data_IF_852111533170
#
_entry.id   IF_852111533170
#
_cell.length_a   1.000
_cell.length_b   1.000
_cell.length_c   1.000
_cell.angle_alpha   90.00
_cell.angle_beta   90.00
_cell.angle_gamma   90.00
#
_symmetry.space_group_name_H-M   'P 1'
#
loop_
_entity.id
_entity.type
_entity.pdbx_description
1 polymer ?
#
# COMPACT_ATOMS: atom_id res chain seq x y z
N UNK A 1 -20.31 -36.88 3.60
CA UNK A 1 -19.09 -35.75 3.92
C UNK A 1 -19.15 -35.20 3.21
N UNK A 2 -19.46 -33.60 4.32
CA UNK A 2 -20.26 -32.20 3.69
C UNK A 2 -18.87 -31.69 2.81
N UNK A 3 -19.28 -31.19 1.53
CA UNK A 3 -17.96 -30.65 1.03
C UNK A 3 -17.59 -28.93 1.67
N UNK A 4 -16.54 -28.39 1.87
CA UNK A 4 -16.42 -27.19 2.69
C UNK A 4 -15.30 -26.58 1.84
N UNK A 5 -15.63 -25.76 1.38
CA UNK A 5 -14.17 -24.85 -0.01
C UNK A 5 -14.56 -23.26 0.86
N UNK A 6 -13.02 -23.38 1.07
CA UNK A 6 -13.04 -21.57 1.36
C UNK A 6 -12.04 -20.68 -0.03
N UNK A 7 -12.17 -19.74 -0.23
CA UNK A 7 -11.27 -19.22 -1.09
C UNK A 7 -11.39 -17.93 -0.79
N UNK A 8 -10.33 -17.03 -1.17
CA UNK A 8 -10.12 -15.51 -0.93
C UNK A 8 -9.61 -15.04 -2.45
N UNK A 9 -9.79 -14.39 -3.19
CA UNK A 9 -9.64 -13.69 -4.52
C UNK A 9 -9.04 -11.84 -4.74
N UNK A 10 -8.17 -11.65 -5.13
CA UNK A 10 -7.70 -10.31 -4.97
C UNK A 10 -8.71 -9.46 -6.29
N UNK A 11 -8.91 -8.37 -5.77
CA UNK A 11 -9.71 -7.45 -7.17
C UNK A 11 -8.47 -6.61 -7.64
N UNK A 12 -8.66 -6.43 -8.54
CA UNK A 12 -7.45 -5.35 -9.20
C UNK A 12 -8.58 -4.42 -9.54
N UNK A 13 -8.29 -3.19 -9.57
CA UNK A 13 -8.45 -1.69 -9.83
C UNK A 13 -7.87 -1.71 -11.36
N UNK A 14 -8.71 -1.20 -12.26
CA UNK A 14 -8.49 -0.54 -13.48
C UNK A 14 -9.40 0.45 -13.68
N UNK A 15 -8.10 1.29 -14.06
CA UNK A 15 -8.49 2.38 -15.07
C UNK A 15 -8.27 2.63 -16.35
N UNK A 16 -9.36 2.65 -17.34
CA UNK A 16 -9.11 2.66 -18.83
C UNK A 16 -8.31 1.70 -19.55
N UNK A 17 -8.64 0.46 -18.93
CA UNK A 17 -8.65 -0.93 -18.91
C UNK A 17 -7.32 -1.59 -18.26
N UNK A 18 -6.41 -0.36 -17.69
CA UNK A 18 -4.87 -0.29 -16.96
C UNK A 18 -4.93 -0.76 -15.71
N UNK A 19 -4.48 -2.23 -15.49
CA UNK A 19 -4.42 -2.37 -14.01
C UNK A 19 -3.33 -1.37 -13.13
N UNK A 20 -4.28 -0.44 -11.87
CA UNK A 20 -3.70 0.55 -11.84
C UNK A 20 -3.10 -0.21 -10.27
N UNK A 21 -3.58 -0.36 -9.50
CA UNK A 21 -3.32 -1.52 -7.57
C UNK A 21 -4.32 -2.48 -7.72
N UNK A 22 -4.20 -3.42 -6.62
CA UNK A 22 -4.81 -4.05 -5.99
C UNK A 22 -6.36 -3.07 -5.31
N UNK A 23 -7.36 -3.31 -4.98
CA UNK A 23 -8.16 -2.65 -4.45
C UNK A 23 -9.59 -3.33 -3.71
N UNK A 24 -9.14 -5.04 -3.01
CA UNK A 24 -10.22 -5.27 -2.16
C UNK A 24 -10.05 -7.02 -2.36
N UNK A 25 -10.69 -7.54 -2.25
CA UNK A 25 -10.48 -8.91 -2.23
C UNK A 25 -12.41 -9.83 -1.56
N UNK A 26 -12.43 -10.41 -2.66
CA UNK A 26 -13.67 -11.45 -2.80
C UNK A 26 -12.97 -12.78 -1.40
N UNK A 27 -13.99 -13.30 -1.29
CA UNK A 27 -13.71 -14.09 0.05
C UNK A 27 -15.04 -14.92 -0.13
N UNK A 28 -14.91 -16.34 -0.67
CA UNK A 28 -16.33 -17.27 -0.67
C UNK A 28 -16.07 -18.50 0.04
N UNK A 29 -17.36 -18.56 0.65
CA UNK A 29 -16.74 -19.83 1.74
C UNK A 29 -18.74 -20.72 1.74
N UNK A 30 -18.04 -21.77 0.81
CA UNK A 30 -19.05 -22.53 0.30
C UNK A 30 -19.43 -23.45 1.36
N UNK A 31 -20.03 -24.10 1.61
CA UNK A 31 -20.48 -25.46 2.36
C UNK A 31 -21.61 -25.97 1.86
N UNK A 32 -21.94 -27.31 1.18
CA UNK A 32 -23.00 -27.85 0.53
C UNK A 32 -24.10 -27.06 -0.58
N UNK A 33 -24.68 -26.62 0.00
CA UNK A 33 -25.68 -26.17 -0.93
C UNK A 33 -25.43 -24.01 -0.66
N UNK A 34 -24.75 -24.17 0.42
CA UNK A 34 -24.88 -22.28 0.68
C UNK A 34 -23.60 -21.94 0.11
N UNK A 35 -23.57 -21.15 -0.34
CA UNK A 35 -22.21 -19.88 -0.75
C UNK A 35 -22.10 -18.73 0.32
N UNK A 36 -21.39 -18.08 0.67
CA UNK A 36 -20.76 -17.30 1.77
C UNK A 36 -20.30 -16.36 0.95
N UNK A 37 -20.62 -15.40 0.65
CA UNK A 37 -19.68 -14.02 -0.02
C UNK A 37 -19.68 -12.67 0.50
N UNK A 38 -18.06 -12.49 0.83
CA UNK A 38 -17.96 -11.43 1.29
C UNK A 38 -16.94 -10.57 0.33
N UNK A 39 -17.24 -9.30 0.05
CA UNK A 39 -16.62 -8.81 -0.59
C UNK A 39 -16.08 -6.91 0.29
N UNK A 40 -14.88 -7.28 -0.02
CA UNK A 40 -14.60 -5.76 0.66
C UNK A 40 -13.77 -5.08 -0.06
N UNK A 41 -14.24 -3.76 -0.68
CA UNK A 41 -13.62 -2.57 -1.62
C UNK A 41 -12.82 -1.68 -0.36
N UNK A 42 -11.30 -2.06 -0.90
CA UNK A 42 -10.28 -0.93 -0.18
C UNK A 42 -9.39 -0.19 -1.02
N UNK A 43 -8.97 1.41 -1.03
CA UNK A 43 -8.21 1.36 -1.61
C UNK A 43 -8.33 2.32 -2.40
N UNK A 44 -9.56 2.89 -3.00
CA UNK A 44 -10.34 3.87 -4.03
C UNK A 44 -10.17 5.34 -3.65
N UNK A 45 -10.41 6.03 -4.75
CA UNK A 45 -10.39 7.37 -3.91
C UNK A 45 -10.79 7.99 -2.86
N UNK A 46 -10.44 8.72 -1.66
CA UNK A 46 -11.25 9.31 -0.79
C UNK A 46 -12.61 10.09 -1.18
N UNK A 47 -12.51 10.43 -2.33
CA UNK A 47 -13.84 11.09 -2.95
C UNK A 47 -15.05 10.21 -3.33
N UNK A 48 -14.94 8.67 -3.25
CA UNK A 48 -15.73 8.02 -4.23
C UNK A 48 -16.64 7.23 -2.98
N UNK A 49 -17.46 8.18 -3.01
CA UNK A 49 -19.21 7.68 -2.65
C UNK A 49 -20.43 7.40 -3.76
N UNK A 50 -20.49 6.38 -4.50
CA UNK A 50 -20.87 6.17 -5.58
C UNK A 50 -21.51 4.52 -5.11
N UNK A 51 -22.42 4.19 -6.08
CA UNK A 51 -22.86 2.86 -6.34
C UNK A 51 -22.43 2.14 -7.78
N UNK A 52 -21.73 0.87 -7.13
CA UNK A 52 -21.02 -0.37 -8.28
C UNK A 52 -21.82 -0.97 -8.00
N UNK A 53 -22.08 -1.89 -9.63
CA UNK A 53 -22.94 -2.30 -10.09
C UNK A 53 -21.76 -4.04 -10.41
N UNK A 54 -22.36 -4.93 -9.78
CA UNK A 54 -21.83 -6.22 -9.22
C UNK A 54 -22.31 -6.96 -10.57
N UNK A 55 -21.33 -7.67 -11.43
CA UNK A 55 -21.21 -8.89 -12.44
C UNK A 55 -20.21 -10.04 -11.72
N UNK A 56 -21.30 -11.24 -11.93
CA UNK A 56 -20.57 -12.60 -12.22
C UNK A 56 -20.36 -12.85 -13.87
N UNK A 57 -19.43 -13.70 -13.96
CA UNK A 57 -19.18 -14.40 -15.17
C UNK A 57 -18.79 -15.73 -14.88
N UNK A 58 -20.00 -16.29 -16.37
CA UNK A 58 -20.11 -17.69 -16.03
C UNK A 58 -20.74 -17.76 -17.50
N UNK A 59 -19.81 -19.12 -17.80
CA UNK A 59 -20.14 -19.57 -19.55
C UNK A 59 -19.98 -18.74 -20.69
N UNK A 60 -18.84 -17.62 -20.24
CA UNK A 60 -18.66 -16.80 -21.51
C UNK A 60 -19.96 -15.16 -21.47
N UNK A 61 -20.38 -15.38 -20.38
CA UNK A 61 -21.49 -14.26 -20.11
C UNK A 61 -21.33 -13.47 -18.62
N UNK A 62 -21.55 -12.20 -18.86
CA UNK A 62 -21.12 -11.43 -17.58
C UNK A 62 -22.89 -11.37 -17.64
N UNK A 63 -23.53 -11.84 -15.77
CA UNK A 63 -24.79 -11.44 -15.50
C UNK A 63 -24.53 -9.90 -14.18
N UNK A 64 -25.22 -9.18 -13.98
CA UNK A 64 -25.99 -8.24 -13.39
C UNK A 64 -26.69 -9.11 -11.99
N UNK A 65 -25.85 -9.15 -10.53
CA UNK A 65 -26.21 -9.64 -9.62
C UNK A 65 -26.92 -8.99 -8.16
N UNK A 66 -26.17 -7.54 -8.29
CA UNK A 66 -26.31 -6.86 -7.16
C UNK A 66 -25.97 -5.40 -7.45
N UNK A 67 -25.88 -4.79 -6.51
CA UNK A 67 -25.42 -3.27 -6.92
C UNK A 67 -24.90 -2.93 -5.26
N UNK A 68 -23.76 -2.15 -4.94
CA UNK A 68 -23.28 -1.64 -4.13
C UNK A 68 -22.81 -0.53 -3.52
N UNK A 69 -22.97 0.13 -2.27
CA UNK A 69 -22.97 1.43 -2.13
C UNK A 69 -21.52 1.55 -1.34
N UNK A 70 -20.21 2.19 -2.18
CA UNK A 70 -18.86 2.64 -1.40
C UNK A 70 -19.46 3.89 -0.74
N UNK A 71 -18.80 4.25 -0.33
CA UNK A 71 -18.67 5.29 0.81
C UNK A 71 -17.07 5.76 1.03
N UNK A 72 -16.38 6.77 1.06
CA UNK A 72 -15.12 7.11 1.26
C UNK A 72 -13.94 6.11 0.83
N UNK A 73 -14.03 5.56 -0.31
CA UNK A 73 -13.43 4.57 -1.34
C UNK A 73 -13.25 3.53 -0.54
N UNK A 74 -14.08 2.83 0.28
CA UNK A 74 -14.38 1.84 0.55
C UNK A 74 -15.70 0.82 0.90
N UNK A 75 -16.16 -0.27 0.70
CA UNK A 75 -17.30 -1.10 0.76
C UNK A 75 -17.11 -2.36 1.38
N UNK A 76 -17.78 -3.03 2.68
CA UNK A 76 -17.73 -4.26 2.96
C UNK A 76 -19.51 -4.38 2.24
N UNK A 77 -19.58 -5.63 1.92
CA UNK A 77 -20.49 -6.39 1.69
C UNK A 77 -20.63 -7.90 2.15
N UNK A 78 -21.80 -8.38 2.55
CA UNK A 78 -21.40 -9.86 2.67
C UNK A 78 -23.30 -10.02 2.74
N UNK A 79 -23.13 -11.39 1.92
CA UNK A 79 -24.30 -11.82 1.67
C UNK A 79 -24.09 -13.90 1.61
N UNK A 80 -24.85 -14.69 1.69
CA UNK A 80 -25.28 -15.86 1.84
C UNK A 80 -26.15 -16.27 0.19
N UNK A 81 -25.33 -16.95 -0.48
CA UNK A 81 -26.70 -17.34 -1.86
C UNK A 81 -26.22 -18.88 -1.97
N UNK A 82 -27.18 -19.21 -2.63
CA UNK A 82 -27.34 -20.63 -3.23
C UNK A 82 -25.96 -21.14 -3.62
N UNK A 83 -25.20 -22.21 -3.71
CA UNK A 83 -23.86 -22.42 -4.74
C UNK A 83 -24.68 -23.22 -6.40
N UNK A 84 -25.61 -23.64 -6.01
CA UNK A 84 -26.29 -24.12 -7.69
C UNK A 84 -26.31 -22.60 -8.54
N UNK A 85 -27.02 -21.63 -7.71
CA UNK A 85 -27.42 -20.70 -8.11
C UNK A 85 -27.08 -19.46 -7.58
N UNK A 86 -26.08 -19.17 -7.91
CA UNK A 86 -24.94 -17.69 -7.76
C UNK A 86 -26.05 -16.06 -7.49
N UNK A 87 -26.58 -15.88 -6.63
CA UNK A 87 -27.53 -14.69 -6.74
C UNK A 87 -28.71 -14.51 -7.74
N UNK A 88 -29.45 -15.69 -7.79
CA UNK A 88 -29.94 -16.12 -8.99
C UNK A 88 -30.04 -16.02 -10.35
N UNK A 89 -28.65 -15.38 -10.91
CA UNK A 89 -27.68 -15.47 -12.12
C UNK A 89 -28.01 -16.41 -13.10
N UNK A 90 -28.35 -17.49 -12.87
CA UNK A 90 -28.04 -19.11 -12.98
C UNK A 90 -26.95 -19.59 -13.28
N UNK A 91 -25.54 -18.96 -12.66
CA UNK A 91 -24.55 -19.57 -12.63
C UNK A 91 -24.19 -20.50 -11.63
N UNK A 92 -23.51 -21.59 -11.21
CA UNK A 92 -23.17 -22.24 -10.27
C UNK A 92 -21.91 -21.64 -9.93
N UNK A 93 -21.41 -21.87 -8.47
CA UNK A 93 -20.37 -22.24 -7.93
C UNK A 93 -19.31 -22.43 -8.95
N UNK A 94 -19.54 -23.85 -9.27
CA UNK A 94 -18.35 -24.59 -10.38
C UNK A 94 -17.94 -24.13 -11.81
N UNK A 95 -19.26 -23.35 -11.96
CA UNK A 95 -19.43 -22.08 -13.14
C UNK A 95 -19.03 -21.34 -13.53
N UNK A 96 -18.60 -20.12 -12.14
CA UNK A 96 -18.02 -19.02 -11.71
C UNK A 96 -16.78 -18.95 -12.69
N UNK A 97 -16.67 -17.94 -13.32
CA UNK A 97 -15.49 -17.86 -13.70
C UNK A 97 -15.13 -16.23 -13.63
N UNK A 98 -15.67 -15.75 -12.95
CA UNK A 98 -14.92 -14.11 -12.42
C UNK A 98 -16.05 -13.41 -11.74
N UNK A 99 -15.37 -11.94 -11.05
CA UNK A 99 -16.22 -11.17 -10.92
C UNK A 99 -15.22 -9.84 -11.43
N UNK A 100 -16.43 -9.02 -11.35
CA UNK A 100 -16.18 -7.31 -11.99
C UNK A 100 -17.50 -6.60 -11.48
N UNK A 101 -16.84 -5.30 -10.45
CA UNK A 101 -17.37 -4.67 -9.85
C UNK A 101 -17.67 -3.13 -10.78
N UNK A 102 -18.56 -2.64 -11.64
CA UNK A 102 -18.64 -1.50 -12.54
C UNK A 102 -18.76 -0.34 -11.21
N UNK A 103 -17.74 0.82 -11.50
CA UNK A 103 -17.63 1.89 -10.37
C UNK A 103 -18.23 3.06 -11.73
N UNK A 104 -17.70 3.30 -12.93
CA UNK A 104 -18.22 3.97 -13.72
C UNK A 104 -18.02 3.49 -15.20
N UNK A 105 -18.11 4.15 -16.07
CA UNK A 105 -17.60 3.52 -17.83
C UNK A 105 -15.87 2.92 -17.68
N UNK A 106 -15.17 3.97 -17.21
CA UNK A 106 -13.73 3.72 -17.29
C UNK A 106 -13.07 2.92 -16.06
N UNK A 107 -14.01 2.85 -14.86
CA UNK A 107 -13.14 2.34 -13.33
C UNK A 107 -14.21 1.03 -13.03
N UNK A 108 -13.28 0.04 -13.23
CA UNK A 108 -13.46 -1.33 -12.60
C UNK A 108 -13.19 -1.61 -11.81
N UNK A 109 -13.66 -2.87 -11.19
CA UNK A 109 -12.79 -3.96 -9.82
C UNK A 109 -12.64 -5.29 -10.61
N UNK A 110 -11.73 -5.50 -10.85
CA UNK A 110 -12.42 -7.20 -11.79
C UNK A 110 -11.30 -7.92 -11.12
N UNK A 111 -11.91 -9.72 -11.18
CA UNK A 111 -10.70 -10.57 -10.98
C UNK A 111 -11.70 -11.94 -11.96
N UNK A 112 -11.09 -12.06 -12.99
CA UNK A 112 -11.45 -13.23 -13.75
C UNK A 112 -10.54 -14.55 -13.61
N UNK A 113 -10.46 -15.68 -13.14
CA UNK A 113 -10.01 -17.08 -12.83
C UNK A 113 -9.84 -18.23 -13.98
N UNK A 114 -11.14 -18.16 -14.60
CA UNK A 114 -11.27 -18.79 -16.27
C UNK A 114 -11.78 -17.75 -17.40
N UNK A 115 -10.58 -17.39 -18.09
CA UNK A 115 -11.18 -16.86 -19.68
C UNK A 115 -11.77 -17.78 -19.98
N UNK A 116 -12.79 -17.54 -20.74
CA UNK A 116 -13.21 -18.10 -22.05
C UNK A 116 -12.07 -18.11 -23.15
N UNK A 117 -11.93 -19.08 -23.08
CA UNK A 117 -10.81 -19.60 -24.67
C UNK A 117 -10.25 -18.09 -25.60
N UNK A 118 -9.01 -17.68 -24.91
CA UNK A 118 -7.70 -17.79 -26.25
C UNK A 118 -6.81 -18.42 -25.84
N UNK A 119 -6.51 -19.18 -26.92
CA UNK A 119 -5.40 -20.14 -27.12
C UNK A 119 -4.34 -19.06 -26.83
N UNK A 120 -3.20 -19.83 -26.41
CA UNK A 120 -2.03 -19.39 -25.98
C UNK A 120 -0.85 -18.59 -26.99
N UNK A 121 -0.40 -17.91 -26.27
CA UNK A 121 0.61 -16.75 -26.80
C UNK A 121 1.69 -16.77 -25.78
N UNK A 122 2.50 -18.30 -25.63
CA UNK A 122 4.02 -18.18 -25.92
C UNK A 122 4.61 -16.39 -25.48
N UNK A 123 4.76 -16.05 -24.18
CA UNK A 123 5.62 -14.95 -23.62
C UNK A 123 6.31 -14.66 -22.69
N UNK A 124 5.34 -16.16 -21.72
CA UNK A 124 6.15 -16.35 -20.32
C UNK A 124 7.14 -17.10 -20.18
N UNK A 125 6.93 -17.88 -20.94
CA UNK A 125 8.38 -19.39 -20.73
C UNK A 125 10.02 -19.09 -21.11
N UNK A 126 9.60 -17.90 -21.92
CA UNK A 126 11.36 -17.38 -22.66
C UNK A 126 11.95 -16.63 -21.09
N UNK A 127 11.27 -16.35 -19.92
CA UNK A 127 11.64 -15.41 -18.97
C UNK A 127 12.40 -16.85 -17.95
N UNK A 128 11.75 -18.13 -18.24
CA UNK A 128 11.73 -19.22 -16.81
C UNK A 128 13.11 -20.13 -17.66
N UNK A 129 13.26 -20.13 -18.86
CA UNK A 129 14.19 -21.45 -19.56
C UNK A 129 15.60 -20.49 -19.64
N UNK A 130 15.84 -19.41 -19.44
CA UNK A 130 16.87 -18.14 -19.24
C UNK A 130 17.81 -18.65 -17.74
N UNK A 131 16.62 -18.65 -16.70
CA UNK A 131 17.32 -18.81 -15.37
C UNK A 131 17.65 -20.65 -14.93
N UNK A 132 17.57 -21.65 -16.17
CA UNK A 132 17.96 -22.81 -15.91
C UNK A 132 18.91 -23.96 -16.17
N UNK A 133 19.85 -22.75 -16.66
CA UNK A 133 21.24 -22.86 -17.33
C UNK A 133 22.51 -22.33 -16.63
N UNK A 134 22.48 -21.75 -15.41
CA UNK A 134 23.67 -21.07 -14.34
C UNK A 134 23.52 -21.69 -13.42
N UNK A 135 24.02 -22.43 -12.46
CA UNK A 135 23.84 -23.12 -11.44
C UNK A 135 24.97 -22.15 -10.33
N UNK A 136 24.29 -20.93 -10.02
CA UNK A 136 25.46 -20.41 -8.68
C UNK A 136 24.64 -19.69 -7.43
N UNK A 137 23.19 -19.18 -8.09
CA UNK A 137 22.54 -18.38 -7.17
C UNK A 137 21.39 -19.08 -6.30
N UNK A 138 21.80 -20.15 -5.67
CA UNK A 138 21.04 -20.67 -4.45
C UNK A 138 21.73 -20.62 -3.14
N UNK A 139 23.61 -20.51 -3.06
CA UNK A 139 24.26 -20.61 -1.77
C UNK A 139 24.77 -19.03 -1.39
N UNK A 140 23.93 -17.64 -1.12
CA UNK A 140 24.58 -16.65 -0.98
C UNK A 140 23.48 -16.22 0.09
N UNK A 141 22.14 -16.74 0.31
CA UNK A 141 20.84 -16.39 1.07
C UNK A 141 20.89 -16.31 3.17
N UNK A 142 22.83 -16.44 3.49
CA UNK A 142 22.74 -16.49 4.62
C UNK A 142 24.61 -15.77 5.04
N UNK A 143 24.59 -14.88 4.57
CA UNK A 143 25.58 -14.14 5.38
C UNK A 143 26.18 -12.33 5.11
N UNK A 144 25.07 -11.81 5.57
CA UNK A 144 24.95 -10.73 6.00
C UNK A 144 24.70 -9.92 7.01
N UNK A 145 25.32 -10.97 8.11
CA UNK A 145 25.00 -10.52 9.38
C UNK A 145 26.31 -10.66 10.38
N UNK A 146 27.17 -10.66 9.43
CA UNK A 146 28.68 -10.50 10.36
C UNK A 146 29.61 -9.80 9.59
N UNK A 147 30.09 -8.68 10.01
CA UNK A 147 31.12 -7.61 9.19
C UNK A 147 30.46 -6.56 9.32
N UNK A 148 30.36 -5.94 10.68
CA UNK A 148 30.95 -4.27 10.76
C UNK A 148 31.42 -4.09 11.88
N UNK A 149 31.97 -5.04 12.45
CA UNK A 149 32.49 -4.83 13.84
C UNK A 149 34.25 -4.61 14.27
N UNK A 150 34.99 -3.45 13.50
CA UNK A 150 36.05 -3.44 13.98
C UNK A 150 36.53 -2.96 12.68
N UNK A 151 36.95 -1.77 13.57
CA UNK A 151 38.06 0.08 13.00
C UNK A 151 37.33 0.96 12.69
N UNK A 152 36.84 2.07 14.30
CA UNK A 152 36.73 2.97 14.79
C UNK A 152 37.78 3.31 15.86
N UNK A 153 38.96 3.11 15.16
CA UNK A 153 39.98 4.03 16.40
C UNK A 153 41.69 4.74 15.40
N UNK A 154 41.97 5.76 15.92
CA UNK A 154 43.16 6.14 15.55
C UNK A 154 43.54 7.09 14.28
N UNK A 155 43.30 8.20 14.45
CA UNK A 155 44.35 9.26 13.80
C UNK A 155 45.43 9.14 14.32
N UNK A 156 46.57 10.45 13.81
CA UNK A 156 46.77 11.53 12.97
C UNK A 156 48.08 11.72 11.81
N UNK A 157 47.66 12.79 11.21
CA UNK A 157 49.05 13.38 10.50
C UNK A 157 49.63 12.71 9.06
N UNK A 158 49.25 13.23 8.02
CA UNK A 158 50.38 14.91 7.60
C UNK A 158 49.95 15.25 6.01
N UNK A 159 50.63 16.31 5.79
CA UNK A 159 49.81 16.66 4.39
C UNK A 159 51.66 16.93 3.90
N UNK A 160 52.00 17.34 2.38
CA UNK A 160 52.15 18.24 1.89
C UNK A 160 51.55 18.96 0.87
N UNK A 161 51.45 19.95 0.63
CA UNK A 161 51.38 20.98 -0.85
C UNK A 161 51.35 20.76 -1.91
N UNK A 162 50.68 20.96 -2.99
CA UNK A 162 51.10 22.93 -3.81
C UNK A 162 50.23 23.13 -5.08
N UNK A 163 50.07 24.48 -4.28
CA UNK A 163 49.12 25.76 -4.83
C UNK A 163 49.55 26.29 -6.64
N UNK A 164 48.34 25.93 -6.80
CA UNK A 164 47.47 26.84 -7.49
C UNK A 164 47.75 28.25 -8.62
N UNK A 165 47.53 28.72 -10.01
CA UNK A 165 46.42 29.75 -9.95
C UNK A 165 44.80 30.02 -10.39
N UNK A 166 44.33 30.57 -9.80
CA UNK A 166 42.76 30.90 -9.93
C UNK A 166 42.89 31.63 -11.63
N UNK A 167 41.49 32.13 -12.06
CA UNK A 167 41.05 32.72 -12.56
C UNK A 167 39.46 32.74 -12.33
N UNK A 168 38.69 34.32 -12.11
CA UNK A 168 37.54 34.10 -11.45
C UNK A 168 36.81 34.68 -12.76
N UNK A 169 35.55 34.03 -12.27
CA UNK A 169 34.09 34.57 -13.13
C UNK A 169 33.18 34.48 -11.95
N UNK A 170 32.98 35.04 -11.46
CA UNK A 170 31.52 35.39 -10.28
C UNK A 170 29.85 34.84 -11.32
N UNK A 171 29.72 33.64 -10.64
CA UNK A 171 28.31 33.38 -10.15
C UNK A 171 27.83 33.34 -9.32
N UNK A 172 27.92 34.54 -8.35
CA UNK A 172 27.65 34.66 -7.12
C UNK A 172 26.33 34.80 -7.12
N UNK A 173 25.15 33.44 -7.33
CA UNK A 173 24.06 33.53 -7.24
C UNK A 173 23.19 32.58 -7.58
N UNK A 174 22.87 31.22 -6.11
CA UNK A 174 22.33 30.98 -5.79
C UNK A 174 22.58 30.35 -4.34
N UNK A 175 23.69 31.04 -3.27
CA UNK A 175 23.25 31.05 -2.25
C UNK A 175 21.64 31.65 -1.68
N UNK A 176 20.56 31.18 -1.79
CA UNK A 176 19.36 31.59 -1.12
C UNK A 176 18.92 30.52 -0.74
N UNK A 177 18.77 30.11 0.40
CA UNK A 177 18.45 31.19 2.01
C UNK A 177 18.54 30.46 2.98
N UNK A 178 19.88 30.55 3.63
CA UNK A 178 19.78 31.28 5.28
C UNK A 178 18.13 30.71 5.97
N UNK A 179 18.53 29.25 6.75
CA UNK A 179 17.30 28.91 8.08
C UNK A 179 16.15 29.08 8.12
N UNK A 180 15.85 28.75 7.07
CA UNK A 180 14.06 28.20 6.66
C UNK A 180 14.26 26.65 7.17
N UNK A 181 13.43 26.45 8.60
CA UNK A 181 13.44 25.14 9.01
C UNK A 181 12.81 23.97 7.67
N UNK A 182 13.92 23.08 7.96
CA UNK A 182 13.55 21.74 7.33
C UNK A 182 12.12 21.75 7.00
N UNK A 183 11.42 21.50 8.10
CA UNK A 183 10.28 21.23 7.72
C UNK A 183 9.39 22.13 6.56
N UNK A 184 9.71 24.14 6.70
CA UNK A 184 9.23 24.59 5.79
C UNK A 184 9.56 24.27 4.27
N UNK A 185 10.60 23.61 4.05
CA UNK A 185 11.21 23.47 3.02
C UNK A 185 10.44 21.99 2.52
N UNK A 186 10.19 21.05 3.58
CA UNK A 186 9.31 19.90 2.90
C UNK A 186 8.36 20.45 2.36
N UNK A 187 7.47 21.29 3.52
CA UNK A 187 5.96 21.89 3.00
C UNK A 187 5.95 22.28 1.73
N UNK A 188 6.91 22.89 1.10
CA UNK A 188 6.95 23.31 -0.06
C UNK A 188 7.06 21.85 -1.60
N UNK A 189 7.49 21.20 -1.09
CA UNK A 189 8.05 20.00 -2.03
C UNK A 189 6.77 18.65 -1.86
N UNK A 190 6.23 18.34 -0.63
CA UNK A 190 4.98 17.53 0.25
C UNK A 190 4.01 18.34 -0.09
N UNK A 191 3.16 17.37 -0.99
CA UNK A 191 2.10 17.84 -0.95
C UNK A 191 0.73 17.46 0.18
N UNK A 192 0.42 18.73 1.24
CA UNK A 192 0.09 18.75 2.59
C UNK A 192 -1.70 17.85 2.21
N UNK A 193 -2.01 17.00 3.26
CA UNK A 193 -2.73 16.69 3.21
C UNK A 193 -3.67 16.77 4.60
N UNK A 194 -5.01 16.49 4.77
CA UNK A 194 -5.61 17.12 6.41
C UNK A 194 -6.52 15.67 6.07
N UNK A 195 -6.19 14.78 6.56
CA UNK A 195 -6.87 13.29 6.73
C UNK A 195 -8.51 13.03 7.71
N UNK A 196 -8.17 14.04 9.09
CA UNK A 196 -9.16 14.14 9.54
C UNK A 196 -9.95 15.10 9.61
N UNK A 197 -9.75 16.16 9.03
CA UNK A 197 -10.56 17.58 8.63
C UNK A 197 -10.23 18.37 9.33
N UNK A 198 -9.36 18.74 10.49
CA UNK A 198 -8.87 19.14 11.39
C UNK A 198 -7.65 20.12 10.92
N UNK A 199 -7.23 21.62 12.00
CA UNK A 199 -6.57 22.28 11.42
C UNK A 199 -4.86 21.94 11.69
N UNK A 200 -5.20 20.89 11.87
CA UNK A 200 -3.55 20.16 11.50
C UNK A 200 -3.21 20.01 10.32
N UNK A 201 -2.40 20.10 10.01
CA UNK A 201 -1.63 19.91 8.54
C UNK A 201 -0.71 18.36 8.43
N UNK A 202 -0.28 17.67 7.23
CA UNK A 202 0.66 16.51 7.24
C UNK A 202 0.48 16.50 5.93
N UNK A 203 2.21 16.33 5.69
CA UNK A 203 2.84 15.61 4.34
C UNK A 203 2.86 14.50 3.62
N UNK A 204 2.18 14.61 2.72
CA UNK A 204 2.01 12.76 2.21
C UNK A 204 3.45 12.79 1.27
N UNK A 205 3.93 11.65 1.85
CA UNK A 205 5.79 11.43 1.41
C UNK A 205 5.28 10.26 1.31
N UNK A 206 6.47 9.06 0.08
CA UNK A 206 6.69 7.92 -0.32
C UNK A 206 7.87 7.29 0.60
N UNK A 207 7.74 6.24 0.80
CA UNK A 207 9.05 5.18 0.77
C UNK A 207 10.24 5.68 0.02
N UNK A 208 10.37 6.25 -0.80
CA UNK A 208 11.24 6.48 -1.69
C UNK A 208 11.72 7.91 -1.17
N UNK A 209 11.50 8.93 -0.50
CA UNK A 209 11.68 10.04 -0.04
C UNK A 209 12.13 9.91 1.40
N UNK A 210 12.45 8.92 1.86
CA UNK A 210 12.71 8.49 3.08
C UNK A 210 14.28 8.94 3.00
N UNK A 211 14.83 9.12 2.25
CA UNK A 211 16.23 10.07 2.43
C UNK A 211 16.04 11.84 3.15
N UNK A 212 15.30 12.13 3.74
CA UNK A 212 14.60 13.18 4.42
C UNK A 212 14.77 13.26 5.51
N UNK A 213 14.73 11.58 6.18
CA UNK A 213 14.83 11.17 7.60
C UNK A 213 16.15 10.84 7.44
N UNK A 214 16.83 11.12 9.04
CA UNK A 214 17.74 10.65 9.86
C UNK A 214 18.33 9.46 9.30
N UNK A 215 19.77 8.90 9.01
CA UNK A 215 19.73 7.56 8.90
C UNK A 215 19.28 6.75 9.06
N UNK A 216 18.95 6.49 10.73
CA UNK A 216 18.59 5.32 11.04
C UNK A 216 17.08 4.86 11.07
N UNK A 217 16.31 5.76 9.81
CA UNK A 217 15.20 5.65 9.55
C UNK A 217 14.81 4.97 8.23
N UNK A 218 15.80 5.25 7.24
CA UNK A 218 15.76 4.78 6.70
C UNK A 218 15.71 3.29 6.05
N UNK A 219 16.40 2.57 6.97
CA UNK A 219 15.59 1.08 7.32
C UNK A 219 14.32 0.33 7.03
N UNK A 220 13.83 1.75 7.86
CA UNK A 220 12.03 1.49 7.39
C UNK A 220 11.06 1.22 5.98
N UNK A 221 12.17 1.44 5.11
CA UNK A 221 11.51 1.25 3.66
C UNK A 221 11.74 0.30 3.54
N UNK A 222 12.54 -0.82 3.83
CA UNK A 222 11.79 -2.69 3.67
C UNK A 222 10.81 -2.83 4.96
N UNK A 223 10.59 -2.30 5.45
CA UNK A 223 9.74 -2.47 6.77
C UNK A 223 7.89 -2.91 6.23
N UNK A 224 7.94 -4.46 6.53
CA UNK A 224 6.67 -4.41 5.74
C UNK A 224 5.32 -4.28 6.29
N UNK A 225 5.19 -3.82 7.25
CA UNK A 225 4.18 -3.16 8.08
C UNK A 225 3.77 -1.86 7.14
N UNK A 226 5.01 -1.02 7.29
CA UNK A 226 5.23 0.60 6.27
C UNK A 226 4.32 0.06 5.08
N UNK A 227 5.73 -0.61 4.56
CA UNK A 227 5.04 -1.30 3.04
C UNK A 227 3.59 -1.55 2.66
N UNK A 228 3.04 -2.56 3.77
CA UNK A 228 1.66 -2.61 3.50
C UNK A 228 0.51 -1.17 3.66
N UNK A 229 1.18 -0.80 4.73
CA UNK A 229 -0.18 0.58 4.42
C UNK A 229 0.44 1.57 3.23
N UNK A 230 1.19 1.50 3.10
CA UNK A 230 1.97 2.44 1.79
C UNK A 230 1.23 1.85 0.68
N UNK A 231 1.13 0.90 0.19
CA UNK A 231 0.56 0.00 -0.93
C UNK A 231 -0.74 -0.30 -0.78
N UNK A 232 -1.87 -0.02 0.82
CA UNK A 232 -3.23 -0.06 0.45
C UNK A 232 -3.77 1.26 0.09
N UNK A 233 -2.51 2.28 1.17
CA UNK A 233 -3.55 4.15 1.25
C UNK A 233 -2.65 4.95 -0.08
N UNK A 234 -1.52 4.29 -0.48
CA UNK A 234 -0.63 5.23 -1.59
C UNK A 234 -0.23 6.40 -0.91
N UNK A 235 -0.01 6.41 0.32
CA UNK A 235 0.94 7.55 0.85
C UNK A 235 1.26 7.22 2.51
N UNK A 236 2.36 7.60 2.99
CA UNK A 236 2.89 8.09 4.35
C UNK A 236 2.72 9.32 4.90
N UNK A 237 2.33 9.21 6.07
CA UNK A 237 2.21 10.49 6.44
C UNK A 237 3.10 11.38 7.08
N UNK A 238 3.93 12.56 7.30
CA UNK A 238 4.10 13.32 7.92
C UNK A 238 4.30 14.27 8.82
N UNK A 239 4.22 14.21 10.12
CA UNK A 239 3.63 15.20 11.18
C UNK A 239 4.45 15.94 11.93
N UNK A 240 4.08 17.00 11.53
CA UNK A 240 5.30 17.53 13.16
C UNK A 240 4.16 18.26 13.98
N UNK A 241 4.69 17.89 15.26
CA UNK A 241 4.12 18.20 16.55
C UNK A 241 5.01 19.15 17.62
N UNK A 242 4.56 20.34 17.55
CA UNK A 242 5.32 21.65 18.33
C UNK A 242 4.37 21.20 19.62
N UNK A 243 5.49 21.02 20.61
CA UNK A 243 4.97 20.80 22.49
C UNK A 243 6.11 21.47 23.23
N UNK A 244 6.07 22.48 24.00
CA UNK A 244 6.61 23.37 25.36
C UNK A 244 7.78 24.03 24.07
N UNK A 245 7.78 24.34 23.33
CA UNK A 245 8.67 24.95 22.17
C UNK A 245 10.17 24.09 21.61
N UNK A 246 9.26 22.58 22.01
CA UNK A 246 10.20 21.54 20.51
C UNK A 246 9.50 20.97 20.01
N UNK A 247 9.98 20.95 18.62
CA UNK A 247 9.28 20.42 17.39
C UNK A 247 9.72 18.62 17.23
N UNK A 248 8.73 17.87 17.38
CA UNK A 248 8.83 16.53 17.34
C UNK A 248 8.27 16.03 15.97
N UNK A 249 8.61 15.07 15.15
CA UNK A 249 8.16 14.60 13.52
C UNK A 249 8.06 12.98 14.35
N UNK A 250 6.70 12.69 13.25
CA UNK A 250 6.06 11.78 13.31
C UNK A 250 6.00 11.04 12.38
N UNK A 251 5.94 9.83 12.08
CA UNK A 251 5.50 8.84 10.53
C UNK A 251 4.34 8.05 11.11
N UNK A 252 3.19 8.19 10.04
CA UNK A 252 2.08 7.76 10.06
C UNK A 252 1.60 6.71 9.44
N UNK A 253 1.66 5.55 9.28
CA UNK A 253 1.56 4.28 8.45
C UNK A 253 -0.10 4.36 8.60
N UNK A 254 -0.81 5.00 7.57
CA UNK A 254 -2.30 4.70 7.65
C UNK A 254 -2.53 3.11 7.52
N UNK A 255 -3.47 2.56 8.15
CA UNK A 255 -4.46 1.71 8.63
C UNK A 255 -5.48 1.92 9.14
N UNK A 256 -6.15 0.39 9.50
CA UNK A 256 -7.68 0.09 10.28
C UNK A 256 -7.14 -0.29 11.53
N UNK A 257 -8.09 0.68 12.83
CA UNK A 257 -7.44 0.14 13.91
C UNK A 257 -8.52 -1.09 14.10
N UNK A 258 -7.59 -2.09 14.53
CA UNK A 258 -8.18 -3.32 14.83
C UNK A 258 -6.57 -3.58 16.22
N UNK A 259 -7.30 -4.74 17.19
CA UNK A 259 -6.42 -5.25 18.27
C UNK A 259 -4.67 -5.77 17.66
N UNK A 260 -5.38 -6.63 17.31
CA UNK A 260 -4.23 -6.95 16.17
C UNK A 260 -3.67 -6.71 15.48
N UNK A 261 -3.77 -5.49 14.77
CA UNK A 261 -3.07 -4.75 13.78
C UNK A 261 -2.00 -3.43 14.76
N UNK A 262 -2.93 -3.08 16.20
CA UNK A 262 -1.59 -2.95 17.13
C UNK A 262 -1.05 -3.28 17.54
N UNK A 263 -1.19 -4.60 17.78
CA UNK A 263 -0.38 -5.84 18.50
C UNK A 263 1.05 -5.52 17.56
N UNK A 264 0.80 -5.94 15.89
CA UNK A 264 2.05 -5.70 14.99
C UNK A 264 2.06 -4.25 14.80
N UNK A 265 1.68 -3.81 14.66
CA UNK A 265 1.99 -2.39 14.63
C UNK A 265 3.14 -2.09 15.99
N UNK A 266 2.92 -2.43 17.02
CA UNK A 266 3.81 -2.37 18.34
C UNK A 266 5.16 -3.04 17.96
N UNK A 267 5.19 -4.29 17.42
CA UNK A 267 6.38 -4.77 17.34
C UNK A 267 7.26 -4.21 16.56
N UNK A 268 6.79 -3.36 15.15
CA UNK A 268 7.60 -2.49 14.17
C UNK A 268 7.80 -1.11 14.92
N UNK A 269 7.30 -0.95 16.11
CA UNK A 269 7.86 0.18 16.68
C UNK A 269 6.53 1.33 16.90
N UNK A 270 5.37 1.31 15.87
CA UNK A 270 4.25 1.88 15.80
C UNK A 270 3.87 1.90 17.03
N UNK A 271 3.94 2.78 18.02
CA UNK A 271 3.27 2.74 19.47
C UNK A 271 1.68 3.11 19.40
N UNK A 272 2.11 4.10 19.35
CA UNK A 272 0.87 5.45 18.54
C UNK A 272 -0.06 4.95 17.52
N UNK A 273 -1.60 5.51 18.03
CA UNK A 273 -2.43 5.34 16.59
C UNK A 273 -3.44 7.17 16.31
N UNK A 274 -3.08 7.72 16.07
CA UNK A 274 -4.08 8.87 15.53
C UNK A 274 -5.47 8.73 14.29
N UNK A 275 -6.19 9.28 15.01
CA UNK A 275 -7.45 8.22 14.11
C UNK A 275 -8.67 10.03 14.49
N UNK A 276 -9.98 10.09 13.69
CA UNK A 276 -10.45 11.08 13.79
C UNK A 276 -11.44 11.31 14.87
N UNK A 277 -11.77 10.26 15.51
CA UNK A 277 -11.99 10.44 17.15
C UNK A 277 -11.46 9.10 18.00
N UNK A 278 -11.58 9.71 19.25
CA UNK A 278 -10.91 9.23 20.26
C UNK A 278 -12.04 9.07 20.93
N UNK A 279 -12.29 7.91 21.81
CA UNK A 279 -12.01 6.66 21.70
C UNK A 279 -12.49 5.98 20.24
N UNK A 280 -11.46 5.05 20.03
CA UNK A 280 -11.14 4.66 18.86
C UNK A 280 -12.30 3.35 18.13
N UNK A 281 -13.46 3.05 17.83
CA UNK A 281 -14.48 1.74 17.77
C UNK A 281 -12.94 1.02 16.71
N UNK A 282 -13.06 -0.49 16.94
CA UNK A 282 -12.92 -1.40 16.01
C UNK A 282 -13.40 -1.05 14.45
N UNK A 283 -11.99 -1.08 13.52
CA UNK A 283 -12.42 -0.94 12.31
C UNK A 283 -12.19 0.52 11.84
N UNK A 284 -12.29 1.62 12.92
CA UNK A 284 -11.58 3.23 12.34
C UNK A 284 -10.53 3.29 11.87
N UNK A 285 -10.67 3.94 11.15
CA UNK A 285 -9.20 4.51 9.82
C UNK A 285 -8.72 5.61 10.50
N UNK A 286 -7.37 5.45 10.57
CA UNK A 286 -6.07 6.65 11.40
C UNK A 286 -4.93 5.90 10.84
N UNK A 287 -3.61 6.94 11.62
CA UNK A 287 -2.51 6.47 11.42
C UNK A 287 -1.68 6.02 12.62
N UNK A 288 -1.08 5.04 12.49
CA UNK A 288 -0.31 4.22 13.42
C UNK A 288 1.40 5.03 13.29
N UNK A 289 1.74 5.44 14.09
CA UNK A 289 2.38 7.04 14.55
C UNK A 289 3.43 6.29 14.96
N UNK A 290 4.81 6.50 14.48
CA UNK A 290 6.17 6.19 14.94
C UNK A 290 6.87 7.97 14.66
N UNK A 291 7.21 8.08 16.40
CA UNK A 291 8.32 9.18 16.29
C UNK A 291 9.91 9.46 15.22
N UNK A 292 9.95 10.16 14.69
CA UNK A 292 11.04 10.25 13.85
C UNK A 292 11.75 11.42 14.02
N UNK A 293 13.22 11.70 13.48
CA UNK A 293 14.07 13.00 13.44
C UNK A 293 14.51 12.99 11.45
N UNK A 294 14.48 14.52 11.61
CA UNK A 294 14.49 15.22 9.87
C UNK A 294 15.93 15.98 10.14
#
# INVERSE_FOLDING_TARGET
MGFYERKIRYLDYLEYENKIKNAGFVKTEVSNENCKFQIMIKGLYPTDTLQGDVYLFGGGKAYKVETLSLRFGTSSYISTWDACNLCGSGISYEKWDGIEIRLSEHRVLRNIWREAGEEPMEALEEADEILVSMPELKEAAPALGEIVAENLAEGPETVPDKEEPVESVDRTTRFQSLYEDKWTQLTQHYRTIHPFGDERSYLSIKPEDFIILQGQYQKLVGNSFLLHGYYNYGHVLLERQEKDGHCSYYLGVPGIYHEREKQVAGLFGFEGFEGAASPYAEGSFGYYMLPVEI
#
